data_IF_986786251801
#
_entry.id   IF_986786251801
#
_cell.length_a   1.000
_cell.length_b   1.000
_cell.length_c   1.000
_cell.angle_alpha   90.00
_cell.angle_beta   90.00
_cell.angle_gamma   90.00
#
_symmetry.space_group_name_H-M   'P 1'
#
loop_
_entity.id
_entity.type
_entity.pdbx_description
1 polymer ?
#
# COMPACT_ATOMS: atom_id res chain seq x y z
N UNK A 1 -38.58 32.67 37.94
CA UNK A 1 -37.88 31.32 37.93
C UNK A 1 -37.88 31.19 36.35
N UNK A 2 -36.42 31.76 35.25
CA UNK A 2 -36.01 31.57 34.36
C UNK A 2 -35.18 30.34 34.02
N UNK A 3 -35.53 28.85 33.78
CA UNK A 3 -34.86 28.08 33.36
C UNK A 3 -33.94 28.57 32.48
N UNK A 4 -32.48 28.08 32.26
CA UNK A 4 -31.60 27.94 31.47
C UNK A 4 -30.97 26.28 31.00
N UNK A 5 -31.13 25.73 29.82
CA UNK A 5 -30.86 24.95 29.55
C UNK A 5 -29.36 25.10 29.42
N UNK A 6 -28.43 23.93 30.17
CA UNK A 6 -27.15 23.59 29.96
C UNK A 6 -27.10 22.93 28.67
N UNK A 7 -26.59 23.49 27.60
CA UNK A 7 -25.76 22.67 26.40
C UNK A 7 -24.75 22.49 26.54
N UNK A 8 -25.17 20.62 26.36
CA UNK A 8 -23.49 20.03 26.31
C UNK A 8 -23.33 20.17 25.02
N UNK A 9 -22.28 20.56 24.44
CA UNK A 9 -21.47 20.23 23.09
C UNK A 9 -20.70 19.21 23.45
N UNK A 10 -20.88 17.84 22.76
CA UNK A 10 -19.48 16.70 22.82
C UNK A 10 -18.78 17.19 20.97
N UNK A 11 -17.45 17.15 21.82
CA UNK A 11 -16.41 17.33 20.75
C UNK A 11 -16.28 16.33 20.15
N UNK A 12 -16.67 15.94 18.99
CA UNK A 12 -16.48 14.93 18.20
C UNK A 12 -14.81 15.16 17.98
N UNK A 13 -14.05 14.42 18.12
CA UNK A 13 -12.86 14.11 17.45
C UNK A 13 -13.09 13.56 16.27
N UNK A 14 -12.57 13.91 14.86
CA UNK A 14 -12.53 13.34 14.05
C UNK A 14 -11.67 12.61 13.90
N UNK A 15 -11.01 11.00 13.15
CA UNK A 15 -9.97 10.47 13.51
C UNK A 15 -9.88 10.69 11.78
N UNK A 16 -8.19 11.41 11.46
CA UNK A 16 -8.02 11.23 10.13
C UNK A 16 -7.58 10.23 9.76
N UNK A 17 -8.55 9.11 8.91
CA UNK A 17 -7.96 8.25 8.56
C UNK A 17 -6.76 8.39 7.58
N UNK A 18 -5.74 8.02 7.66
CA UNK A 18 -4.55 7.99 6.47
C UNK A 18 -4.90 7.25 5.15
N UNK A 19 -4.99 8.06 3.80
CA UNK A 19 -4.92 7.95 2.66
C UNK A 19 -4.89 6.51 2.38
N UNK A 20 -5.71 6.30 1.55
CA UNK A 20 -5.80 4.60 1.17
C UNK A 20 -4.11 4.96 -0.21
N UNK A 21 -3.29 3.93 0.50
CA UNK A 21 -2.41 3.57 -0.36
C UNK A 21 -2.52 3.33 -1.80
N UNK A 22 -2.57 4.13 -2.73
CA UNK A 22 -2.47 3.16 -4.07
C UNK A 22 -1.38 2.25 -4.32
N UNK A 23 -1.56 1.01 -3.92
CA UNK A 23 -0.46 -0.45 -4.53
C UNK A 23 -0.71 -1.16 -5.41
N UNK A 24 0.66 -0.81 -6.32
CA UNK A 24 0.80 -1.18 -7.63
C UNK A 24 0.04 -0.70 -8.89
N UNK A 25 0.12 -1.35 -10.14
CA UNK A 25 -0.25 -1.32 -11.20
C UNK A 25 -1.55 -0.81 -11.48
N UNK A 26 -2.44 -0.48 -12.18
CA UNK A 26 -3.88 -1.08 -12.92
C UNK A 26 -3.70 -2.47 -13.16
N UNK A 27 -4.50 -3.36 -13.17
CA UNK A 27 -4.96 -4.59 -13.66
C UNK A 27 -4.88 -4.36 -15.41
N UNK A 28 -4.39 -4.80 -16.45
CA UNK A 28 -4.00 -4.91 -17.83
C UNK A 28 -3.20 -3.78 -17.97
N UNK A 29 -2.67 -2.86 -17.16
CA UNK A 29 -1.46 -2.76 -17.44
C UNK A 29 -0.30 -3.30 -17.98
N UNK A 30 0.67 -2.32 -18.47
CA UNK A 30 2.55 -2.76 -18.92
C UNK A 30 2.87 -2.53 -17.40
N UNK A 31 3.65 -4.43 -16.99
CA UNK A 31 3.95 -3.86 -15.80
C UNK A 31 5.60 -3.11 -16.36
N UNK A 32 5.99 -1.82 -15.33
CA UNK A 32 7.28 -1.44 -15.49
C UNK A 32 8.46 -1.79 -15.51
N UNK A 33 9.36 -1.61 -15.96
CA UNK A 33 10.80 -2.38 -16.26
C UNK A 33 11.56 -2.19 -15.20
N UNK A 34 11.93 -3.44 -14.87
CA UNK A 34 12.59 -3.52 -13.37
C UNK A 34 13.30 -4.21 -13.91
N UNK A 35 14.69 -4.25 -12.67
CA UNK A 35 16.23 -5.09 -12.79
C UNK A 35 16.52 -4.80 -11.53
N UNK A 36 16.60 -6.21 -10.91
CA UNK A 36 17.45 -6.29 -9.46
C UNK A 36 18.00 -7.47 -9.58
N UNK A 37 18.98 -7.58 -8.76
CA UNK A 37 20.06 -8.19 -8.12
C UNK A 37 19.31 -9.62 -6.96
N UNK A 38 19.10 -10.60 -7.10
CA UNK A 38 18.89 -11.73 -6.66
C UNK A 38 20.18 -11.91 -5.55
N UNK A 39 19.64 -12.81 -4.31
CA UNK A 39 19.93 -13.22 -3.10
C UNK A 39 21.19 -14.11 -3.65
N UNK A 40 21.33 -14.37 -4.64
CA UNK A 40 22.76 -15.27 -5.22
C UNK A 40 23.75 -13.96 -5.97
N UNK A 41 23.60 -13.02 -6.34
CA UNK A 41 24.36 -11.62 -7.73
C UNK A 41 23.81 -11.99 -8.16
N UNK A 42 22.69 -12.90 -9.11
CA UNK A 42 22.21 -12.86 -10.52
C UNK A 42 21.59 -11.96 -10.49
N UNK A 43 21.61 -11.00 -11.67
CA UNK A 43 20.78 -9.78 -12.24
C UNK A 43 19.46 -10.68 -12.97
N UNK A 44 18.12 -10.58 -12.30
CA UNK A 44 16.80 -10.80 -12.76
C UNK A 44 15.87 -9.11 -13.43
N UNK A 45 15.77 -9.69 -14.56
CA UNK A 45 14.51 -8.97 -14.95
C UNK A 45 13.58 -9.50 -15.21
N UNK A 46 12.03 -8.80 -15.77
CA UNK A 46 10.84 -9.62 -16.04
C UNK A 46 11.18 -10.45 -16.83
N UNK A 47 11.60 -10.79 -18.17
CA UNK A 47 11.99 -11.55 -18.62
C UNK A 47 12.62 -12.93 -18.53
N UNK A 48 14.09 -13.37 -17.57
CA UNK A 48 14.56 -14.04 -16.63
C UNK A 48 13.33 -14.59 -15.70
N UNK A 49 12.40 -13.92 -14.82
CA UNK A 49 11.61 -14.49 -14.15
C UNK A 49 10.46 -14.74 -14.51
N UNK A 50 9.94 -14.18 -15.62
CA UNK A 50 8.57 -14.90 -15.99
C UNK A 50 8.42 -16.43 -16.57
N UNK A 51 7.09 -16.94 -16.44
CA UNK A 51 6.90 -18.08 -16.51
C UNK A 51 5.90 -18.89 -17.56
N UNK A 52 5.54 -19.28 -17.96
CA UNK A 52 4.23 -19.61 -18.94
C UNK A 52 2.71 -19.10 -18.40
N UNK A 53 2.67 -19.26 -16.92
CA UNK A 53 1.49 -19.18 -16.06
C UNK A 53 1.87 -17.66 -15.15
N UNK A 54 2.85 -16.76 -15.68
CA UNK A 54 3.05 -15.37 -15.71
C UNK A 54 4.15 -15.41 -14.55
N UNK A 55 4.19 -14.08 -13.86
CA UNK A 55 5.32 -14.06 -12.39
C UNK A 55 4.53 -13.08 -11.21
N UNK A 56 4.75 -13.73 -10.36
CA UNK A 56 3.98 -13.30 -9.14
C UNK A 56 5.22 -12.04 -8.54
N UNK A 57 4.92 -11.11 -8.46
CA UNK A 57 6.20 -9.62 -7.48
C UNK A 57 5.54 -9.41 -6.92
N UNK A 58 6.22 -10.05 -5.31
CA UNK A 58 5.82 -9.63 -4.10
C UNK A 58 6.61 -8.42 -3.32
N UNK A 59 6.16 -7.28 -3.06
CA UNK A 59 6.55 -6.12 -2.37
C UNK A 59 6.59 -6.09 -0.96
N UNK A 60 7.51 -6.91 -0.15
CA UNK A 60 7.61 -6.67 1.23
C UNK A 60 8.27 -5.84 1.67
N UNK A 61 8.26 -5.41 2.82
CA UNK A 61 8.90 -4.59 3.64
C UNK A 61 8.76 -5.17 4.80
N UNK A 62 9.78 -5.57 5.93
CA UNK A 62 10.40 -6.08 7.29
C UNK A 62 9.75 -5.00 7.73
N UNK A 63 8.60 -5.58 8.93
CA UNK A 63 8.37 -5.40 9.89
C UNK A 63 9.79 -5.05 10.88
N UNK A 64 10.01 -3.79 11.93
CA UNK A 64 11.00 -3.87 12.66
C UNK A 64 10.18 -4.71 14.06
N UNK A 65 10.65 -6.00 14.33
CA UNK A 65 9.67 -6.76 15.32
C UNK A 65 10.30 -6.41 16.64
#
# INVERSE_FOLDING_TARGET
>A
MQWIPTILIAAACASAQPPAIATGTAVGSRIPAFEATDQTGKLQTFESLRGPSGLVLEFVRSADW
#
